data_IF_432777882658
#
_entry.id   IF_432777882658
#
_cell.length_a   1.000
_cell.length_b   1.000
_cell.length_c   1.000
_cell.angle_alpha   90.00
_cell.angle_beta   90.00
_cell.angle_gamma   90.00
#
_symmetry.space_group_name_H-M   'P 1'
#
loop_
_entity.id
_entity.type
_entity.pdbx_description
1 polymer ?
#
# COMPACT_ATOMS: atom_id res chain seq x y z
N UNK A 1 15.16 -20.90 -13.59
CA UNK A 1 15.37 -19.79 -12.55
C UNK A 1 13.80 -19.73 -11.90
N UNK A 2 14.37 -19.14 -10.07
CA UNK A 2 13.47 -19.51 -9.34
C UNK A 2 12.32 -18.03 -9.42
N UNK A 3 10.95 -18.05 -9.68
CA UNK A 3 10.18 -16.74 -9.79
C UNK A 3 9.74 -16.55 -8.22
N UNK A 4 9.21 -15.33 -8.10
CA UNK A 4 8.87 -14.61 -6.86
C UNK A 4 7.97 -13.63 -7.07
N UNK A 5 6.86 -13.63 -5.85
CA UNK A 5 5.81 -12.79 -5.96
C UNK A 5 6.68 -11.43 -5.77
N UNK A 6 6.25 -10.22 -6.88
CA UNK A 6 6.43 -8.72 -6.84
C UNK A 6 5.63 -8.01 -5.93
N UNK A 7 4.46 -8.14 -6.15
CA UNK A 7 3.40 -7.17 -5.80
C UNK A 7 2.03 -7.84 -5.45
N UNK A 8 1.63 -7.29 -4.30
CA UNK A 8 0.37 -7.80 -4.12
C UNK A 8 -0.63 -6.64 -4.26
N UNK A 9 -2.09 -6.24 -5.15
CA UNK A 9 -2.93 -5.18 -4.64
C UNK A 9 -4.23 -5.72 -4.07
N UNK A 10 -4.36 -5.14 -2.72
CA UNK A 10 -5.33 -5.01 -1.91
C UNK A 10 -6.62 -3.99 -2.29
N UNK A 11 -7.75 -4.06 -2.14
CA UNK A 11 -8.77 -3.40 -2.00
C UNK A 11 -9.00 -2.85 -0.54
N UNK A 12 -9.15 -1.93 -0.48
CA UNK A 12 -8.96 -1.10 0.80
C UNK A 12 -10.42 -0.01 1.23
N UNK A 13 -11.14 -0.05 2.35
CA UNK A 13 -11.88 0.67 2.29
C UNK A 13 -11.53 2.36 2.75
N UNK A 14 -10.53 2.13 3.09
CA UNK A 14 -10.13 3.84 2.98
C UNK A 14 -8.38 3.59 3.11
N UNK A 15 -7.85 4.53 2.69
CA UNK A 15 -6.77 4.53 2.78
C UNK A 15 -5.77 5.34 3.46
N UNK A 16 -5.70 5.69 4.75
CA UNK A 16 -5.25 6.49 5.70
C UNK A 16 -5.33 5.34 7.05
N UNK A 17 -6.46 4.92 6.95
CA UNK A 17 -6.64 3.76 7.63
C UNK A 17 -5.52 2.77 7.45
N UNK A 18 -5.62 2.05 5.89
CA UNK A 18 -4.92 0.96 5.43
C UNK A 18 -3.20 1.28 5.92
N UNK A 19 -2.90 2.32 5.07
CA UNK A 19 -1.74 2.71 5.31
C UNK A 19 -1.19 2.45 7.22
N UNK A 20 -1.62 3.54 8.23
CA UNK A 20 -1.56 3.21 9.14
C UNK A 20 -1.47 1.89 9.86
N UNK A 21 -2.73 1.14 9.59
CA UNK A 21 -2.65 -0.80 9.43
C UNK A 21 -1.17 -1.03 9.14
N UNK A 22 -0.46 -1.14 7.79
CA UNK A 22 0.58 -1.58 6.64
C UNK A 22 1.75 -1.36 8.27
N UNK A 23 1.89 0.19 8.17
CA UNK A 23 3.03 1.01 8.46
C UNK A 23 2.64 0.44 10.14
N UNK A 24 2.31 0.95 10.56
CA UNK A 24 2.13 0.84 12.53
C UNK A 24 1.84 -0.51 13.07
N UNK A 25 0.98 -1.30 12.16
CA UNK A 25 0.46 -2.73 12.87
C UNK A 25 1.36 -4.00 12.53
N UNK A 26 2.23 -3.59 11.65
CA UNK A 26 2.33 -4.72 10.48
C UNK A 26 3.97 -3.98 10.30
N UNK A 27 4.15 -2.79 11.21
CA UNK A 27 5.53 -2.46 10.51
C UNK A 27 6.65 -2.13 9.57
N UNK A 28 5.36 -2.04 8.41
CA UNK A 28 6.01 -1.89 7.12
C UNK A 28 6.42 -0.10 6.86
N UNK A 29 7.91 0.20 6.16
CA UNK A 29 7.71 1.08 5.40
C UNK A 29 6.64 2.16 4.56
N UNK A 30 5.90 2.86 4.27
CA UNK A 30 5.38 3.42 3.58
C UNK A 30 6.72 4.15 1.97
N UNK A 31 6.32 3.23 1.13
CA UNK A 31 7.12 4.04 0.07
C UNK A 31 6.71 4.82 -0.65
N UNK A 32 5.46 4.56 -1.40
CA UNK A 32 5.09 6.16 -2.05
C UNK A 32 3.56 6.00 -1.60
N UNK A 33 2.81 7.29 -1.62
CA UNK A 33 1.46 8.24 -1.65
C UNK A 33 1.04 8.70 -2.53
N UNK A 34 0.91 8.90 -3.11
CA UNK A 34 0.75 9.53 -4.55
C UNK A 34 -0.82 9.71 -4.79
N UNK A 35 -1.20 10.90 -4.71
CA UNK A 35 -2.40 11.16 -5.36
C UNK A 35 -2.47 11.20 -6.93
N UNK A 36 -4.01 10.28 -7.13
CA UNK A 36 -4.45 10.34 -8.72
C UNK A 36 -5.31 10.86 -8.82
N UNK A 37 -6.23 10.87 -9.81
CA UNK A 37 -7.56 11.12 -10.44
C UNK A 37 -8.30 10.72 -9.34
N UNK A 38 -9.46 11.35 -9.75
CA UNK A 38 -10.96 11.31 -9.32
C UNK A 38 -11.01 10.76 -7.51
N UNK A 39 -9.77 11.27 -6.76
CA UNK A 39 -9.45 10.97 -5.34
C UNK A 39 -8.95 9.42 -5.21
N UNK A 40 -8.54 8.89 -5.73
CA UNK A 40 -7.78 7.63 -5.87
C UNK A 40 -6.27 7.99 -5.43
N UNK A 41 -5.81 7.09 -4.42
CA UNK A 41 -4.44 7.00 -4.21
C UNK A 41 -3.59 6.01 -4.95
N UNK A 42 -2.19 6.14 -5.29
CA UNK A 42 -1.49 5.16 -5.66
C UNK A 42 -0.98 4.57 -4.09
N UNK A 43 -0.63 3.64 -3.14
CA UNK A 43 -0.34 3.69 -1.84
C UNK A 43 0.76 2.18 -1.83
N UNK A 44 2.29 2.50 -1.88
CA UNK A 44 2.93 1.42 -1.83
C UNK A 44 3.45 1.42 -0.56
N UNK A 45 3.42 0.19 0.29
CA UNK A 45 3.95 -0.35 1.22
C UNK A 45 4.96 -1.50 1.27
N UNK A 46 6.38 -1.76 1.81
CA UNK A 46 6.99 -2.56 2.05
C UNK A 46 8.00 -3.05 3.33
#
# INVERSE_FOLDING_TARGET
MPQTLGYVTVVVRDYDEAIAFFTNALGFELIEDTVLDRGKRWVLVG
#
